data_IF_900012599731
#
_entry.id   IF_900012599731
#
_cell.length_a   1.000
_cell.length_b   1.000
_cell.length_c   1.000
_cell.angle_alpha   90.00
_cell.angle_beta   90.00
_cell.angle_gamma   90.00
#
_symmetry.space_group_name_H-M   'P 1'
#
loop_
_entity.id
_entity.type
_entity.pdbx_description
1 polymer ?
#
# COMPACT_ATOMS: atom_id res chain seq x y z
N UNK A 1 6.80 -3.98 -49.54
CA UNK A 1 6.72 -3.98 -47.66
C UNK A 1 8.47 -3.39 -47.28
N UNK A 2 8.13 -2.10 -46.75
CA UNK A 2 9.19 -1.27 -46.34
C UNK A 2 10.40 -1.70 -45.17
N UNK A 3 11.35 -2.02 -45.86
CA UNK A 3 12.73 -2.29 -44.70
C UNK A 3 12.95 -0.98 -43.69
N UNK A 4 11.88 -0.44 -43.14
CA UNK A 4 11.99 0.95 -42.46
C UNK A 4 12.03 -0.05 -41.12
N UNK A 5 12.84 0.41 -40.30
CA UNK A 5 13.64 0.26 -38.74
C UNK A 5 14.63 -0.46 -38.16
N UNK A 6 15.67 -0.61 -39.10
CA UNK A 6 16.96 -1.51 -38.63
C UNK A 6 17.27 -0.03 -37.56
N UNK A 7 16.79 -0.05 -36.42
CA UNK A 7 17.59 0.71 -35.23
C UNK A 7 19.36 0.45 -35.49
N UNK A 8 19.84 1.69 -35.51
CA UNK A 8 21.64 1.14 -35.44
C UNK A 8 21.70 0.93 -33.89
N UNK A 9 22.42 -0.53 -33.78
CA UNK A 9 22.84 -1.11 -32.71
C UNK A 9 23.30 0.27 -32.01
N UNK A 10 23.02 0.86 -30.59
CA UNK A 10 23.58 1.78 -29.45
C UNK A 10 24.80 1.05 -28.62
N UNK A 11 25.75 1.50 -28.40
CA UNK A 11 26.28 0.62 -27.71
C UNK A 11 25.79 1.21 -26.36
N UNK A 12 25.35 0.06 -25.07
CA UNK A 12 24.10 -0.19 -24.16
C UNK A 12 25.61 -0.22 -22.73
N UNK A 13 26.64 -1.51 -22.63
CA UNK A 13 27.00 -1.51 -21.69
C UNK A 13 29.01 -1.78 -22.35
N UNK A 14 29.80 -1.24 -21.56
CA UNK A 14 31.14 -1.82 -21.73
C UNK A 14 31.35 -2.24 -20.18
N UNK A 15 32.10 -3.68 -20.36
CA UNK A 15 31.92 -4.55 -19.16
C UNK A 15 33.93 -4.59 -18.51
N UNK A 16 33.99 -4.25 -17.53
CA UNK A 16 35.49 -4.33 -16.44
C UNK A 16 35.31 -4.81 -16.06
N UNK A 17 36.89 -6.05 -17.04
CA UNK A 17 36.92 -7.49 -16.92
C UNK A 17 38.63 -7.31 -15.93
N UNK A 18 39.12 -6.23 -15.83
CA UNK A 18 40.30 -6.47 -15.20
C UNK A 18 41.38 -7.64 -15.73
N UNK A 19 41.21 -8.02 -16.22
CA UNK A 19 42.26 -9.56 -16.15
C UNK A 19 42.45 -9.44 -18.03
N UNK A 20 43.44 -10.45 -18.10
CA UNK A 20 43.86 -10.54 -19.86
C UNK A 20 43.96 -12.00 -19.65
N UNK A 21 42.94 -12.60 -21.41
CA UNK A 21 43.51 -13.97 -21.30
C UNK A 21 42.22 -14.27 -22.14
N UNK A 22 42.17 -15.62 -22.48
CA UNK A 22 40.89 -16.51 -22.77
C UNK A 22 39.70 -16.01 -21.95
N UNK A 23 38.67 -15.74 -22.33
CA UNK A 23 37.30 -15.58 -22.34
C UNK A 23 36.67 -16.14 -22.71
N UNK A 24 35.31 -16.88 -22.17
CA UNK A 24 34.09 -17.82 -22.63
C UNK A 24 33.20 -16.80 -21.98
N UNK A 25 31.68 -16.21 -22.74
CA UNK A 25 30.87 -15.51 -22.63
C UNK A 25 29.95 -16.08 -22.08
N UNK A 26 28.95 -15.99 -21.49
CA UNK A 26 27.34 -16.47 -21.48
C UNK A 26 26.34 -15.55 -21.15
N UNK A 27 24.90 -15.06 -21.78
CA UNK A 27 24.16 -14.56 -21.63
C UNK A 27 22.95 -15.12 -21.49
N UNK A 28 22.51 -14.56 -20.40
CA UNK A 28 20.97 -15.27 -20.12
C UNK A 28 20.39 -14.43 -19.24
N UNK A 29 19.00 -14.42 -18.45
CA UNK A 29 18.35 -13.26 -17.77
C UNK A 29 18.72 -12.01 -17.44
N UNK A 30 19.20 -11.43 -17.99
CA UNK A 30 19.87 -10.09 -18.20
C UNK A 30 21.34 -10.31 -17.05
N UNK A 31 21.40 -11.43 -17.17
CA UNK A 31 23.10 -11.62 -16.67
C UNK A 31 24.15 -11.67 -17.80
N UNK A 32 25.22 -11.14 -18.02
CA UNK A 32 26.35 -11.78 -18.78
C UNK A 32 27.46 -12.23 -17.68
N UNK A 33 28.10 -13.22 -18.21
CA UNK A 33 28.78 -13.65 -17.51
C UNK A 33 30.09 -14.38 -18.05
N UNK A 34 31.24 -13.77 -18.00
CA UNK A 34 31.96 -14.08 -18.46
C UNK A 34 33.50 -14.91 -17.10
N UNK A 35 33.64 -16.14 -18.17
CA UNK A 35 34.48 -17.01 -17.13
C UNK A 35 35.83 -16.90 -17.96
N UNK A 36 36.94 -16.51 -17.21
CA UNK A 36 38.10 -16.45 -17.37
C UNK A 36 38.79 -17.69 -16.98
N UNK A 37 39.67 -18.51 -18.37
CA UNK A 37 39.96 -19.87 -17.90
C UNK A 37 41.29 -19.91 -17.36
N UNK A 38 41.89 -18.98 -17.60
CA UNK A 38 43.44 -19.04 -16.78
C UNK A 38 43.20 -19.19 -15.25
N UNK A 39 42.68 -18.32 -14.35
CA UNK A 39 42.27 -18.24 -13.09
C UNK A 39 41.37 -18.94 -12.56
N UNK A 40 40.11 -19.66 -13.21
CA UNK A 40 39.00 -20.44 -13.15
C UNK A 40 38.21 -19.84 -12.43
N UNK A 41 37.60 -18.29 -12.92
CA UNK A 41 37.33 -17.36 -12.13
C UNK A 41 36.07 -16.95 -13.13
N UNK A 42 34.77 -17.02 -12.47
CA UNK A 42 33.81 -16.51 -13.82
C UNK A 42 33.37 -15.13 -13.17
N UNK A 43 33.11 -14.03 -14.04
CA UNK A 43 32.72 -12.17 -13.53
C UNK A 43 31.18 -12.35 -13.97
N UNK A 44 30.26 -11.88 -13.22
CA UNK A 44 28.92 -11.76 -13.25
C UNK A 44 28.11 -10.24 -13.15
N UNK A 45 27.97 -10.18 -14.37
CA UNK A 45 27.39 -8.90 -14.53
C UNK A 45 26.27 -8.87 -14.89
N UNK A 46 25.31 -7.73 -13.83
CA UNK A 46 24.25 -7.89 -13.89
C UNK A 46 23.68 -6.68 -14.83
N UNK A 47 23.02 -6.97 -15.96
CA UNK A 47 23.02 -5.35 -16.75
C UNK A 47 21.33 -5.08 -16.84
N UNK A 48 20.76 -5.58 -15.93
CA UNK A 48 19.88 -4.93 -15.92
C UNK A 48 19.38 -4.35 -14.24
N UNK A 49 20.62 -3.75 -13.69
CA UNK A 49 20.34 -3.48 -12.78
C UNK A 49 21.08 -1.38 -12.81
N UNK A 50 21.68 -1.59 -13.75
CA UNK A 50 22.00 -0.16 -14.15
C UNK A 50 20.90 1.08 -15.19
N UNK A 51 20.72 1.80 -15.33
CA UNK A 51 19.89 2.19 -16.24
C UNK A 51 20.74 2.97 -17.44
N UNK A 52 20.56 2.12 -18.38
CA UNK A 52 21.26 2.43 -19.48
C UNK A 52 21.38 3.92 -19.78
N UNK A 53 22.07 5.16 -19.82
CA UNK A 53 22.35 6.58 -20.25
C UNK A 53 22.68 6.56 -21.59
N UNK A 54 22.29 7.32 -22.36
CA UNK A 54 22.82 7.50 -23.86
C UNK A 54 24.33 7.49 -24.21
N UNK A 55 25.05 6.93 -23.63
CA UNK A 55 26.40 7.05 -24.13
C UNK A 55 27.03 5.53 -23.87
N UNK A 56 26.36 4.67 -23.16
CA UNK A 56 26.09 3.29 -22.48
C UNK A 56 26.73 3.53 -21.03
N UNK A 57 26.97 2.18 -20.34
CA UNK A 57 27.09 2.16 -18.90
C UNK A 57 28.89 1.82 -19.01
N UNK A 58 29.33 1.68 -17.90
CA UNK A 58 30.07 0.85 -17.93
C UNK A 58 30.57 0.22 -16.24
N UNK A 59 29.89 -0.85 -16.42
CA UNK A 59 29.50 -2.34 -15.61
C UNK A 59 30.53 -2.81 -15.28
N UNK A 60 30.80 -3.27 -13.89
CA UNK A 60 31.89 -4.11 -13.13
C UNK A 60 30.87 -5.46 -12.63
N UNK A 61 32.27 -6.09 -12.26
CA UNK A 61 31.30 -6.97 -11.90
C UNK A 61 30.62 -6.99 -10.62
N UNK A 62 29.24 -7.73 -10.52
CA UNK A 62 28.43 -7.96 -9.53
C UNK A 62 29.38 -8.68 -8.46
N UNK A 63 29.70 -9.64 -8.93
CA UNK A 63 30.53 -10.69 -7.81
C UNK A 63 31.20 -11.38 -8.76
N UNK A 64 32.07 -12.14 -7.97
CA UNK A 64 32.88 -13.40 -8.71
C UNK A 64 32.46 -14.57 -8.27
N UNK A 65 32.81 -15.54 -8.84
CA UNK A 65 32.35 -17.18 -8.27
C UNK A 65 33.65 -17.80 -9.21
N UNK A 66 33.16 -19.24 -9.04
CA UNK A 66 33.91 -20.18 -9.70
C UNK A 66 32.65 -21.10 -10.15
N UNK A 67 32.92 -21.53 -11.30
CA UNK A 67 31.60 -22.86 -11.62
C UNK A 67 31.89 -24.01 -10.66
N UNK A 68 31.08 -24.50 -10.58
CA UNK A 68 30.54 -26.22 -9.62
C UNK A 68 29.57 -26.94 -10.84
N UNK A 69 30.32 -28.49 -10.57
CA UNK A 69 29.85 -29.51 -11.58
C UNK A 69 28.36 -29.62 -10.31
N UNK A 70 27.29 -29.66 -11.02
CA UNK A 70 25.87 -30.40 -10.01
C UNK A 70 26.36 -32.14 -9.79
N UNK A 71 25.96 -32.61 -8.60
CA UNK A 71 25.55 -33.49 -8.44
C UNK A 71 25.26 -34.79 -9.76
N UNK A 72 23.98 -34.05 -10.07
CA UNK A 72 22.80 -34.91 -11.73
C UNK A 72 24.31 -34.98 -12.45
N UNK A 73 25.17 -33.93 -13.12
CA UNK A 73 26.68 -34.01 -14.01
C UNK A 73 27.74 -35.32 -13.40
N UNK A 74 27.72 -34.99 -12.21
CA UNK A 74 28.75 -36.18 -11.17
C UNK A 74 28.46 -37.61 -11.45
N UNK A 75 27.09 -37.91 -11.05
CA UNK A 75 26.06 -39.21 -11.22
C UNK A 75 26.27 -39.50 -12.76
N UNK A 76 26.35 -38.84 -13.66
CA UNK A 76 26.20 -39.24 -15.32
C UNK A 76 27.79 -39.60 -15.82
N UNK A 77 28.49 -38.43 -15.61
CA UNK A 77 29.88 -39.03 -16.25
C UNK A 77 30.89 -39.36 -15.10
N UNK A 78 31.26 -40.57 -15.82
CA UNK A 78 32.23 -41.74 -15.10
C UNK A 78 33.79 -40.76 -15.09
N UNK A 79 34.41 -40.17 -15.37
CA UNK A 79 35.08 -39.64 -15.63
C UNK A 79 35.31 -38.26 -15.25
N UNK A 80 36.45 -37.66 -14.47
CA UNK A 80 36.41 -36.15 -13.97
C UNK A 80 35.89 -35.38 -15.05
N UNK A 81 35.15 -34.14 -15.32
CA UNK A 81 34.75 -33.28 -15.50
C UNK A 81 35.58 -31.67 -15.49
N UNK A 82 36.59 -31.54 -16.24
CA UNK A 82 37.41 -30.37 -15.80
C UNK A 82 37.07 -29.40 -16.07
N UNK A 83 36.82 -28.72 -14.93
CA UNK A 83 36.10 -27.32 -15.16
C UNK A 83 37.45 -26.28 -15.73
N UNK A 84 36.53 -25.30 -16.94
CA UNK A 84 37.49 -24.84 -17.38
C UNK A 84 38.29 -24.81 -18.63
N UNK A 85 38.05 -25.98 -18.63
CA UNK A 85 39.02 -26.75 -19.98
C UNK A 85 39.12 -25.87 -21.28
N UNK A 86 40.08 -25.15 -21.72
CA UNK A 86 40.52 -24.73 -22.94
C UNK A 86 39.96 -25.55 -24.39
N UNK A 87 39.30 -27.13 -23.70
CA UNK A 87 38.38 -27.76 -25.02
C UNK A 87 36.97 -26.82 -24.93
N UNK A 88 36.62 -26.19 -24.06
CA UNK A 88 35.01 -25.78 -23.81
C UNK A 88 34.90 -24.97 -25.35
N UNK A 89 33.67 -25.28 -25.54
CA UNK A 89 32.78 -24.64 -26.78
C UNK A 89 31.46 -24.47 -26.29
N UNK A 90 31.34 -23.01 -26.28
CA UNK A 90 30.21 -22.66 -25.25
C UNK A 90 28.81 -22.03 -26.82
N UNK A 91 27.79 -22.29 -26.18
CA UNK A 91 26.24 -22.11 -26.86
C UNK A 91 25.64 -21.13 -26.24
N UNK A 92 25.17 -19.96 -27.12
CA UNK A 92 24.13 -19.04 -26.19
C UNK A 92 22.87 -19.73 -26.24
N UNK A 93 22.03 -19.79 -25.28
CA UNK A 93 22.67 -18.75 -24.28
C UNK A 93 23.46 -19.16 -23.12
N UNK A 94 23.46 -20.17 -22.35
CA UNK A 94 24.08 -21.53 -21.10
C UNK A 94 24.84 -22.43 -21.58
N UNK A 95 24.75 -23.22 -22.85
CA UNK A 95 25.44 -24.44 -22.62
C UNK A 95 26.94 -24.52 -22.88
N UNK A 96 27.56 -25.00 -22.34
CA UNK A 96 28.92 -25.68 -23.03
C UNK A 96 29.30 -27.17 -23.44
N UNK A 97 29.43 -26.80 -24.34
CA UNK A 97 30.06 -28.86 -24.59
C UNK A 97 31.93 -28.75 -24.82
N UNK A 98 31.87 -30.01 -23.90
CA UNK A 98 33.88 -30.27 -23.61
C UNK A 98 33.60 -31.22 -25.07
N UNK A 99 34.54 -31.42 -25.93
CA UNK A 99 34.74 -31.89 -26.99
C UNK A 99 35.66 -33.37 -26.84
N UNK A 100 35.91 -33.13 -25.89
CA UNK A 100 37.26 -34.26 -25.53
C UNK A 100 36.09 -35.39 -24.79
N UNK A 101 35.68 -35.05 -24.18
CA UNK A 101 34.16 -36.17 -23.48
C UNK A 101 33.52 -36.51 -24.08
N UNK A 102 33.07 -35.50 -25.01
CA UNK A 102 31.27 -35.57 -25.85
C UNK A 102 30.40 -35.20 -24.86
N UNK A 103 30.43 -34.36 -23.89
CA UNK A 103 29.71 -33.87 -22.96
C UNK A 103 28.91 -32.69 -22.91
N UNK A 104 27.37 -32.72 -23.57
CA UNK A 104 26.89 -31.55 -22.75
C UNK A 104 26.28 -31.23 -21.75
N UNK A 105 26.40 -29.55 -21.38
CA UNK A 105 26.29 -29.70 -20.02
C UNK A 105 25.28 -27.55 -20.20
N UNK A 106 24.19 -28.33 -19.35
CA UNK A 106 23.90 -25.92 -18.81
C UNK A 106 24.11 -25.73 -18.15
N UNK A 107 24.58 -24.24 -18.27
CA UNK A 107 24.86 -23.63 -16.85
C UNK A 107 23.72 -22.86 -16.33
N UNK A 108 23.96 -22.85 -15.19
CA UNK A 108 22.82 -22.66 -14.63
C UNK A 108 22.89 -21.70 -13.00
N UNK A 109 22.33 -20.74 -12.43
CA UNK A 109 23.24 -19.51 -11.10
C UNK A 109 21.99 -19.75 -9.99
N UNK A 110 22.38 -20.55 -9.33
CA UNK A 110 21.44 -20.49 -8.02
C UNK A 110 20.92 -19.34 -7.43
N UNK A 111 20.18 -18.07 -7.71
CA UNK A 111 19.94 -16.83 -7.20
C UNK A 111 20.16 -16.67 -5.71
N UNK A 112 19.76 -17.68 -4.87
CA UNK A 112 20.06 -17.74 -3.66
C UNK A 112 21.54 -17.60 -2.63
N UNK A 113 22.20 -18.72 -2.88
CA UNK A 113 23.43 -19.07 -2.86
C UNK A 113 24.50 -17.43 -2.87
N UNK A 114 23.92 -16.15 -4.05
CA UNK A 114 24.93 -15.18 -4.46
C UNK A 114 24.71 -14.33 -3.26
N UNK A 115 23.72 -14.50 -2.36
CA UNK A 115 23.69 -13.88 -0.86
C UNK A 115 24.60 -13.68 -0.51
N UNK A 116 25.76 -14.55 -0.07
CA UNK A 116 27.15 -14.38 0.48
C UNK A 116 28.30 -13.51 -0.65
N UNK A 117 27.97 -13.38 -1.68
CA UNK A 117 28.99 -12.76 -2.43
C UNK A 117 28.69 -11.55 -2.96
N UNK A 118 27.31 -11.14 -2.84
CA UNK A 118 27.16 -9.32 -2.49
C UNK A 118 27.33 -8.89 -1.42
N UNK A 119 27.82 -7.93 -1.28
CA UNK A 119 27.72 -7.12 0.22
C UNK A 119 27.02 -6.10 0.00
N UNK A 120 26.45 -5.71 -1.02
CA UNK A 120 25.40 -4.69 -0.61
C UNK A 120 23.85 -5.50 -0.95
N UNK A 121 22.80 -5.68 0.70
CA UNK A 121 21.58 -6.28 -0.02
C UNK A 121 20.36 -5.35 -0.27
N UNK A 122 21.06 -4.05 -0.94
CA UNK A 122 19.44 -3.57 -1.39
C UNK A 122 20.25 -4.30 -2.95
N UNK A 123 21.46 -4.30 -3.64
CA UNK A 123 21.89 -4.87 -4.80
C UNK A 123 21.58 -6.49 -5.27
N UNK A 124 21.26 -6.88 -3.81
CA UNK A 124 21.05 -8.55 -3.77
C UNK A 124 19.46 -8.38 -4.07
N UNK A 125 18.89 -7.83 -3.35
CA UNK A 125 17.37 -7.58 -3.54
C UNK A 125 16.91 -7.12 -4.93
N UNK A 126 17.79 -6.24 -5.68
CA UNK A 126 17.39 -5.83 -7.15
C UNK A 126 17.51 -7.35 -7.77
N UNK A 127 18.88 -8.03 -7.55
CA UNK A 127 19.42 -8.72 -8.52
C UNK A 127 18.48 -9.79 -8.27
N UNK A 128 18.19 -10.38 -7.25
CA UNK A 128 16.87 -11.14 -7.12
C UNK A 128 15.44 -10.95 -7.48
N UNK A 129 15.16 -9.77 -7.57
CA UNK A 129 13.71 -9.32 -8.20
C UNK A 129 14.18 -9.26 -9.46
N UNK A 130 14.85 -9.52 -10.19
CA UNK A 130 15.57 -9.64 -11.71
C UNK A 130 15.23 -11.31 -12.30
N UNK A 131 15.24 -12.21 -11.37
CA UNK A 131 15.26 -13.54 -11.76
C UNK A 131 14.15 -13.64 -11.88
N UNK A 132 13.74 -15.61 -12.43
CA UNK A 132 12.95 -16.30 -12.15
C UNK A 132 12.87 -17.15 -11.08
N UNK A 133 12.84 -16.01 -9.64
CA UNK A 133 13.00 -16.69 -8.51
C UNK A 133 11.41 -17.24 -8.03
N UNK A 134 10.87 -17.65 -6.95
CA UNK A 134 9.41 -18.00 -6.17
C UNK A 134 9.17 -16.51 -5.30
N UNK A 135 7.88 -16.20 -5.55
CA UNK A 135 7.57 -15.32 -5.02
C UNK A 135 7.81 -15.20 -3.56
N UNK A 136 7.87 -16.17 -2.96
CA UNK A 136 7.31 -16.28 -1.66
C UNK A 136 9.06 -16.31 -1.53
N UNK A 137 10.18 -16.70 -1.92
CA UNK A 137 11.43 -16.54 -1.59
C UNK A 137 12.00 -15.04 -1.19
N UNK A 138 11.55 -14.55 -2.47
CA UNK A 138 11.86 -13.25 -2.82
C UNK A 138 11.23 -12.31 -1.66
N UNK A 139 9.89 -12.39 -0.93
CA UNK A 139 9.21 -11.49 -0.67
C UNK A 139 10.02 -11.78 1.41
N UNK A 140 10.29 -13.53 1.55
CA UNK A 140 10.95 -13.65 2.88
C UNK A 140 12.60 -13.11 2.90
N UNK A 141 13.05 -13.18 1.89
CA UNK A 141 14.77 -12.20 1.69
C UNK A 141 14.26 -10.79 2.20
N UNK A 142 13.29 -10.01 1.64
CA UNK A 142 13.05 -8.48 1.32
C UNK A 142 12.15 -8.14 3.21
N UNK A 143 11.77 -9.54 3.66
CA UNK A 143 11.08 -9.23 5.07
C UNK A 143 12.01 -9.30 5.84
N UNK A 144 12.93 -10.09 5.88
CA UNK A 144 14.32 -10.63 6.62
C UNK A 144 14.73 -9.33 6.87
N UNK A 145 15.55 -9.24 5.98
CA UNK A 145 16.29 -7.62 5.81
C UNK A 145 15.61 -6.23 5.88
N UNK A 146 14.13 -6.40 5.93
CA UNK A 146 13.57 -4.85 6.56
C UNK A 146 13.53 -4.96 8.27
N UNK A 147 13.55 -6.13 8.40
CA UNK A 147 13.04 -6.57 10.44
C UNK A 147 14.34 -6.66 10.72
N UNK A 148 15.76 -6.81 9.74
CA UNK A 148 17.08 -7.04 10.72
C UNK A 148 17.54 -5.54 10.19
N UNK A 149 16.81 -4.24 9.84
CA UNK A 149 17.04 -2.94 9.61
C UNK A 149 18.38 -2.92 8.89
N UNK A 150 18.46 -3.66 7.76
CA UNK A 150 19.88 -3.81 6.51
C UNK A 150 19.86 -2.71 6.00
N UNK A 151 18.85 -2.49 5.19
CA UNK A 151 18.09 -1.30 4.36
C UNK A 151 18.13 -0.02 4.64
N UNK A 152 18.60 0.52 3.91
CA UNK A 152 18.65 2.32 3.85
C UNK A 152 16.87 2.62 4.04
N UNK A 153 16.28 3.92 4.04
CA UNK A 153 14.79 4.07 3.57
C UNK A 153 14.73 4.60 1.89
N UNK A 154 15.74 5.40 1.93
CA UNK A 154 15.76 5.32 0.47
C UNK A 154 16.14 4.76 -0.39
N UNK A 155 16.85 3.20 -0.36
CA UNK A 155 16.71 1.94 -1.02
C UNK A 155 15.48 1.55 -0.96
N UNK A 156 14.58 1.48 0.30
CA UNK A 156 13.27 0.81 0.26
C UNK A 156 12.40 1.50 -0.21
N UNK A 157 12.37 2.70 -0.32
CA UNK A 157 11.71 3.53 -1.50
C UNK A 157 11.74 3.19 -2.83
N UNK A 158 12.53 3.34 -3.25
CA UNK A 158 13.57 2.98 -4.99
C UNK A 158 12.57 1.18 -4.94
N UNK A 159 12.67 0.50 -3.97
CA UNK A 159 12.09 -1.12 -3.93
C UNK A 159 10.54 -1.05 -4.62
N UNK A 160 9.71 -0.01 -3.51
CA UNK A 160 8.52 0.34 -3.53
C UNK A 160 7.77 0.78 -4.39
N UNK A 161 8.79 2.10 -4.77
CA UNK A 161 8.59 2.76 -6.36
C UNK A 161 8.61 1.64 -7.72
N UNK A 162 9.76 0.75 -7.96
CA UNK A 162 9.83 -0.50 -8.75
C UNK A 162 8.70 -1.51 -8.90
N UNK A 163 8.03 -1.92 -7.75
CA UNK A 163 6.95 -2.41 -7.70
C UNK A 163 5.58 -1.53 -7.81
N UNK A 164 5.25 -0.66 -7.46
CA UNK A 164 4.33 0.55 -7.54
C UNK A 164 4.66 0.67 -9.23
N UNK A 165 5.50 1.09 -9.93
CA UNK A 165 5.26 1.06 -11.21
C UNK A 165 5.43 -0.45 -12.02
N UNK A 166 5.72 -1.21 -12.00
CA UNK A 166 5.09 -3.15 -12.22
C UNK A 166 3.73 -3.01 -12.16
N UNK A 167 3.18 -2.56 -11.65
CA UNK A 167 1.82 -2.52 -11.22
C UNK A 167 1.27 -1.39 -12.27
N UNK A 168 1.68 -0.44 -12.27
CA UNK A 168 0.61 0.07 -12.89
C UNK A 168 0.88 0.10 -14.37
N UNK A 169 2.06 -0.38 -15.14
CA UNK A 169 2.55 -0.87 -16.14
C UNK A 169 1.86 -1.74 -16.94
N UNK A 170 1.16 -2.70 -15.67
CA UNK A 170 0.37 -3.80 -15.97
C UNK A 170 -1.07 -3.28 -15.97
N UNK A 171 -1.90 -2.17 -15.47
CA UNK A 171 -2.58 -1.67 -15.51
C UNK A 171 -3.06 -1.11 -16.57
N UNK A 172 -2.62 -1.11 -17.41
CA UNK A 172 -2.12 -0.45 -18.78
C UNK A 172 -3.36 -1.23 -19.57
N UNK A 173 -4.08 -0.98 -20.39
CA UNK A 173 -4.68 -2.03 -21.40
C UNK A 173 -3.78 -3.08 -22.75
N UNK A 174 -3.31 -3.48 -22.52
CA UNK A 174 -2.13 -4.25 -23.51
C UNK A 174 -2.89 -4.27 -24.94
N UNK A 175 -2.74 -3.44 -26.03
CA UNK A 175 -3.10 -3.57 -27.33
C UNK A 175 -2.07 -4.95 -27.67
N UNK A 176 -3.27 -6.04 -27.67
CA UNK A 176 -2.65 -7.50 -28.19
C UNK A 176 -2.78 -7.39 -30.08
N UNK A 177 -2.34 -6.71 -30.51
CA UNK A 177 -1.61 -6.97 -31.95
C UNK A 177 -2.01 -8.49 -32.44
N UNK A 178 -3.21 -9.53 -32.38
CA UNK A 178 -3.55 -10.30 -33.03
C UNK A 178 -3.13 -10.95 -33.90
N UNK A 179 -1.41 -11.36 -34.50
CA UNK A 179 -0.96 -11.74 -35.95
C UNK A 179 -1.31 -13.43 -35.59
N UNK A 180 -2.04 -13.71 -36.45
CA UNK A 180 -2.26 -15.36 -36.69
C UNK A 180 -1.38 -15.56 -37.95
N UNK A 181 -0.55 -16.14 -37.69
CA UNK A 181 0.68 -16.07 -38.93
C UNK A 181 1.62 -17.02 -38.24
N UNK A 182 1.96 -17.95 -38.23
CA UNK A 182 2.96 -19.26 -37.85
C UNK A 182 3.74 -19.26 -38.76
N UNK A 183 4.54 -18.50 -38.25
CA UNK A 183 6.04 -18.88 -38.97
C UNK A 183 7.21 -19.52 -37.79
N UNK A 184 7.39 -20.40 -37.85
CA UNK A 184 8.45 -21.15 -36.66
C UNK A 184 9.47 -20.11 -36.90
N UNK A 185 9.43 -18.98 -36.16
CA UNK A 185 10.61 -18.00 -35.18
C UNK A 185 10.92 -18.90 -34.37
N UNK A 186 12.11 -18.90 -34.02
CA UNK A 186 13.12 -19.21 -32.76
C UNK A 186 12.56 -18.03 -31.86
N UNK A 187 11.46 -18.23 -31.42
CA UNK A 187 11.13 -16.56 -30.02
C UNK A 187 12.13 -17.05 -29.31
N UNK A 188 13.09 -16.72 -28.23
CA UNK A 188 13.26 -16.26 -27.10
C UNK A 188 12.25 -16.23 -26.40
N UNK A 189 12.56 -17.34 -25.54
CA UNK A 189 11.54 -17.23 -24.23
C UNK A 189 11.94 -15.66 -23.60
N UNK A 190 10.39 -14.83 -23.21
CA UNK A 190 10.62 -13.73 -22.98
C UNK A 190 10.87 -14.07 -21.69
N UNK A 191 11.75 -13.09 -20.91
CA UNK A 191 11.70 -12.99 -19.80
C UNK A 191 10.91 -12.57 -18.92
N UNK A 192 10.37 -12.98 -17.87
CA UNK A 192 8.71 -12.73 -17.39
C UNK A 192 9.16 -12.01 -15.68
N UNK A 193 8.94 -10.77 -15.44
CA UNK A 193 9.31 -10.25 -14.18
C UNK A 193 8.13 -10.95 -13.33
N UNK A 194 9.27 -11.01 -11.73
CA UNK A 194 8.34 -11.41 -10.86
C UNK A 194 6.92 -10.18 -10.78
N UNK A 195 5.96 -10.88 -10.63
CA UNK A 195 4.54 -10.42 -10.00
C UNK A 195 4.65 -10.15 -8.58
N UNK A 196 4.44 -9.03 -8.09
CA UNK A 196 3.91 -8.32 -6.45
C UNK A 196 2.82 -7.40 -6.77
N UNK A 197 2.01 -7.74 -6.01
CA UNK A 197 0.84 -7.35 -6.11
C UNK A 197 0.65 -6.58 -4.40
N UNK A 198 -0.55 -5.31 -4.48
CA UNK A 198 -0.40 -4.66 -3.25
C UNK A 198 -0.81 -5.91 -1.76
N UNK A 199 -1.16 -6.73 -1.32
CA UNK A 199 -1.62 -7.83 -1.16
C UNK A 199 -0.27 -8.51 -0.23
N UNK A 200 0.44 -8.48 -0.96
CA UNK A 200 1.64 -9.59 -0.87
C UNK A 200 2.33 -8.78 -0.17
N UNK A 201 2.71 -7.75 0.09
CA UNK A 201 3.34 -6.95 0.23
C UNK A 201 2.97 -6.22 1.39
N UNK A 202 1.65 -6.22 1.86
CA UNK A 202 1.03 -5.92 2.99
C UNK A 202 0.84 -6.94 4.01
N UNK A 203 0.57 -8.28 3.64
CA UNK A 203 0.71 -9.44 3.64
C UNK A 203 1.66 -10.19 4.68
N UNK A 204 3.11 -9.72 3.75
CA UNK A 204 4.46 -10.61 4.39
C UNK A 204 4.74 -8.93 4.73
N UNK A 205 4.80 -8.11 4.94
CA UNK A 205 5.56 -6.79 5.25
C UNK A 205 5.05 -5.77 6.96
N UNK A 206 3.70 -5.85 6.17
CA UNK A 206 3.15 -5.23 6.89
C UNK A 206 1.77 -5.09 8.28
N UNK A 207 1.98 -6.82 8.10
CA UNK A 207 1.47 -7.04 9.31
C UNK A 207 2.48 -7.30 10.35
N UNK A 208 2.46 -6.33 11.31
CA UNK A 208 3.17 -6.32 12.24
C UNK A 208 3.04 -7.41 13.61
N UNK A 209 4.04 -8.15 13.77
CA UNK A 209 3.93 -9.20 14.96
C UNK A 209 3.79 -8.27 16.28
N UNK A 210 2.66 -8.79 17.34
CA UNK A 210 2.59 -7.96 18.62
C UNK A 210 4.65 -8.22 19.21
N UNK A 211 5.10 -8.80 19.02
CA UNK A 211 6.87 -9.09 19.66
C UNK A 211 7.39 -7.80 19.58
N UNK A 212 6.86 -6.87 18.32
CA UNK A 212 8.06 -6.02 17.91
C UNK A 212 8.23 -4.86 18.72
N UNK A 213 9.28 -4.54 18.86
CA UNK A 213 9.76 -3.03 20.18
C UNK A 213 8.94 -1.54 19.49
N UNK A 214 8.74 -1.03 20.20
CA UNK A 214 7.93 0.22 20.02
C UNK A 214 9.08 0.73 18.73
N UNK A 215 9.93 1.15 18.56
CA UNK A 215 10.81 1.44 17.83
C UNK A 215 11.01 0.38 16.60
N UNK A 216 10.29 -0.60 16.92
CA UNK A 216 10.81 -1.15 15.20
C UNK A 216 9.13 -1.22 14.72
N UNK A 217 7.87 -1.01 15.22
CA UNK A 217 6.69 -0.25 14.86
C UNK A 217 6.78 1.04 13.96
N UNK A 218 7.53 1.55 15.32
CA UNK A 218 7.90 3.73 14.31
C UNK A 218 8.48 3.18 13.51
N UNK A 219 9.45 2.74 13.07
CA UNK A 219 10.48 2.44 11.81
C UNK A 219 9.20 2.04 10.90
N UNK A 220 8.49 0.91 11.20
CA UNK A 220 7.63 0.15 10.11
C UNK A 220 6.62 1.35 9.72
N UNK A 221 6.35 1.98 10.48
CA UNK A 221 5.25 2.61 9.96
C UNK A 221 5.85 4.27 8.84
N UNK A 222 6.96 4.40 9.33
CA UNK A 222 7.93 5.26 7.98
C UNK A 222 8.00 4.43 6.97
N UNK A 223 7.87 3.01 6.97
CA UNK A 223 7.96 2.20 5.87
C UNK A 223 7.03 1.97 5.23
N UNK A 224 5.81 1.89 6.07
CA UNK A 224 4.00 2.27 5.29
C UNK A 224 3.75 3.29 4.87
N UNK A 225 4.46 4.84 5.23
CA UNK A 225 4.46 6.14 4.75
C UNK A 225 4.80 6.08 3.31
N UNK A 226 6.39 5.36 3.49
CA UNK A 226 6.73 5.50 2.12
C UNK A 226 6.31 5.13 1.36
N UNK A 227 5.91 3.80 1.31
CA UNK A 227 5.30 2.67 0.28
C UNK A 227 3.75 3.68 -0.24
N UNK A 228 2.78 4.30 0.87
CA UNK A 228 1.73 4.89 0.43
C UNK A 228 2.06 6.01 -0.24
N UNK A 229 3.41 6.96 -0.37
CA UNK A 229 4.33 7.43 -1.24
C UNK A 229 4.31 7.04 -2.86
N UNK A 230 4.67 5.85 -2.59
CA UNK A 230 5.36 5.75 -3.66
C UNK A 230 3.92 4.88 -4.54
N UNK A 231 2.92 4.68 -4.01
CA UNK A 231 1.47 3.58 -4.74
C UNK A 231 0.61 5.32 -5.70
N UNK A 232 0.73 6.07 -4.84
CA UNK A 232 0.42 7.53 -5.01
C UNK A 232 1.45 8.62 -6.35
N UNK A 233 2.36 8.50 -6.01
CA UNK A 233 3.08 8.82 -6.90
C UNK A 233 2.76 8.09 -8.46
N UNK A 234 2.91 6.79 -7.97
CA UNK A 234 2.41 6.13 -9.86
C UNK A 234 0.73 5.89 -9.78
N UNK A 235 0.23 6.89 -9.17
CA UNK A 235 -1.25 6.98 -9.27
C UNK A 235 -2.04 5.92 -9.20
N UNK A 236 -2.07 4.69 -8.15
CA UNK A 236 -2.51 3.47 -7.95
C UNK A 236 -3.51 3.60 -7.01
N UNK A 237 -4.42 2.97 -6.88
CA UNK A 237 -5.55 3.41 -5.96
C UNK A 237 -4.98 2.74 -5.22
N UNK A 238 -5.32 2.76 -3.56
CA UNK A 238 -4.77 1.87 -2.41
C UNK A 238 -5.87 1.07 -1.84
N UNK A 239 -5.78 0.04 -1.66
CA UNK A 239 -6.19 -1.09 -0.72
C UNK A 239 -6.85 -0.15 0.18
N UNK A 240 -8.22 -0.01 0.72
CA UNK A 240 -8.77 0.34 1.62
C UNK A 240 -8.71 -0.54 2.91
N UNK A 241 -8.05 -1.49 2.67
CA UNK A 241 -7.49 -2.78 4.11
C UNK A 241 -6.48 -2.09 4.30
N UNK A 242 -5.29 -2.16 3.52
CA UNK A 242 -3.84 -1.52 4.22
C UNK A 242 -4.03 0.24 4.76
N UNK A 243 -5.16 1.37 3.91
CA UNK A 243 -4.98 2.20 4.94
C UNK A 243 -5.86 2.14 6.56
N UNK A 244 -7.26 1.33 6.65
CA UNK A 244 -7.91 1.44 7.49
C UNK A 244 -7.52 0.68 8.53
N UNK A 245 -7.03 -0.46 8.28
CA UNK A 245 -6.95 -1.58 9.52
C UNK A 245 -5.83 -1.47 9.41
N UNK A 246 -4.41 -1.46 8.62
CA UNK A 246 -3.25 -1.45 8.99
C UNK A 246 -2.40 0.07 9.45
N UNK A 247 -2.65 0.58 8.31
CA UNK A 247 -1.99 2.21 8.60
C UNK A 247 -2.50 3.04 9.75
N UNK A 248 -3.38 2.95 10.00
CA UNK A 248 -4.46 4.09 10.34
C UNK A 248 -4.73 3.42 12.19
N UNK A 249 -4.26 1.94 12.32
CA UNK A 249 -4.10 1.52 13.27
C UNK A 249 -2.90 1.68 14.20
N UNK A 250 -2.08 1.65 13.12
CA UNK A 250 -0.52 1.42 13.70
C UNK A 250 -0.04 2.79 14.15
N UNK A 251 -1.05 3.99 13.76
CA UNK A 251 -0.72 5.90 13.73
C UNK A 251 -1.37 5.84 14.99
N UNK A 252 -1.92 5.17 15.33
CA UNK A 252 -3.38 5.07 16.31
C UNK A 252 -2.20 4.76 17.61
N UNK A 253 -1.91 3.27 17.37
CA UNK A 253 -1.47 3.32 18.60
C UNK A 253 -0.01 3.47 18.70
N UNK A 254 0.79 4.12 17.67
CA UNK A 254 2.24 4.92 17.84
C UNK A 254 1.75 6.31 18.42
N UNK A 255 0.51 6.81 18.71
CA UNK A 255 0.29 8.00 19.13
C UNK A 255 0.42 9.29 17.93
N UNK A 256 1.01 8.66 16.74
CA UNK A 256 0.80 10.15 15.47
C UNK A 256 -0.03 10.56 15.24
N UNK A 257 -1.06 11.02 16.36
CA UNK A 257 -2.22 11.78 15.89
C UNK A 257 -2.24 12.60 14.96
N UNK A 258 -1.41 14.03 14.96
CA UNK A 258 -1.32 15.05 14.15
C UNK A 258 -0.93 14.67 12.64
N UNK A 259 -0.23 13.67 12.25
CA UNK A 259 -0.13 13.10 10.93
C UNK A 259 -1.05 12.26 10.34
N UNK A 260 -1.83 11.68 11.61
CA UNK A 260 -2.88 11.33 10.78
C UNK A 260 -4.06 12.22 10.74
N UNK A 261 -4.09 13.28 11.39
CA UNK A 261 -5.13 14.15 11.17
C UNK A 261 -4.93 14.62 9.54
N UNK A 262 -3.63 15.14 9.80
CA UNK A 262 -3.26 15.90 8.25
C UNK A 262 -3.49 15.00 6.75
N UNK A 263 -3.36 13.66 6.81
CA UNK A 263 -3.55 12.42 6.05
C UNK A 263 -4.73 12.57 5.65
N UNK A 264 -5.71 12.28 6.58
CA UNK A 264 -7.44 12.43 6.85
C UNK A 264 -7.97 13.97 6.13
N UNK A 265 -7.33 15.33 6.43
CA UNK A 265 -7.46 16.44 6.19
C UNK A 265 -7.56 16.76 4.24
N UNK A 266 -6.06 16.25 3.86
CA UNK A 266 -5.96 16.18 2.45
C UNK A 266 -6.44 15.32 1.87
N UNK A 267 -7.21 14.27 2.08
CA UNK A 267 -8.07 13.47 1.47
C UNK A 267 -7.02 12.38 1.12
N UNK A 268 -5.76 12.38 1.49
CA UNK A 268 -4.66 11.30 0.74
C UNK A 268 -5.86 9.79 1.30
N UNK A 269 -6.33 9.65 2.19
CA UNK A 269 -6.89 8.38 2.81
C UNK A 269 -8.37 8.74 2.46
N UNK A 270 -8.93 7.99 1.59
CA UNK A 270 -10.36 8.23 1.18
C UNK A 270 -11.37 8.07 2.45
N UNK A 271 -12.11 8.66 2.40
CA UNK A 271 -13.54 8.85 3.07
C UNK A 271 -13.94 7.49 3.44
N UNK A 272 -14.06 6.48 4.41
CA UNK A 272 -15.12 5.43 4.76
C UNK A 272 -15.85 4.97 6.05
N UNK A 273 -17.07 4.73 5.66
CA UNK A 273 -17.75 4.59 7.68
C UNK A 273 -16.85 3.65 8.08
N UNK A 274 -16.22 2.70 7.58
CA UNK A 274 -15.77 2.20 8.91
C UNK A 274 -14.68 2.36 9.85
N UNK A 275 -13.91 3.57 9.05
CA UNK A 275 -12.71 4.53 9.30
C UNK A 275 -12.89 5.83 10.39
N UNK A 276 -14.31 6.53 10.27
CA UNK A 276 -15.02 7.10 10.87
C UNK A 276 -15.45 6.40 11.94
N UNK A 277 -16.18 5.17 12.34
CA UNK A 277 -16.48 4.30 13.65
C UNK A 277 -15.34 4.42 14.47
N UNK A 278 -13.67 3.70 13.33
CA UNK A 278 -13.26 3.24 14.43
C UNK A 278 -12.05 5.00 14.56
N UNK A 279 -12.20 5.91 13.99
CA UNK A 279 -12.06 7.27 14.67
C UNK A 279 -12.55 7.39 16.01
N UNK A 280 -14.13 7.38 15.93
CA UNK A 280 -14.77 7.32 17.11
C UNK A 280 -14.18 7.01 18.29
N UNK A 281 -14.52 5.02 18.30
CA UNK A 281 -14.24 4.62 19.18
C UNK A 281 -12.88 4.57 19.62
N UNK A 282 -11.68 5.93 19.24
CA UNK A 282 -10.36 6.22 19.35
C UNK A 282 -10.84 7.78 20.18
N UNK A 283 -11.55 8.37 20.68
CA UNK A 283 -12.16 9.69 20.81
C UNK A 283 -11.35 10.22 22.23
N UNK A 284 -10.98 9.22 23.13
CA UNK A 284 -10.34 9.51 24.23
C UNK A 284 -8.85 9.70 24.19
N UNK A 285 -8.00 9.43 23.31
CA UNK A 285 -7.14 9.76 22.53
C UNK A 285 -6.54 10.83 21.87
N UNK A 286 -7.19 12.20 21.39
CA UNK A 286 -7.62 12.47 20.75
C UNK A 286 -8.64 13.84 20.18
N UNK A 287 -9.25 14.29 20.77
CA UNK A 287 -10.39 15.16 20.28
C UNK A 287 -10.90 15.43 19.13
N UNK A 288 -9.91 15.84 18.68
CA UNK A 288 -10.22 16.20 16.56
C UNK A 288 -10.41 15.29 15.83
N UNK A 289 -10.02 13.80 15.82
CA UNK A 289 -10.35 12.82 15.63
C UNK A 289 -11.74 12.53 15.36
N UNK A 290 -13.12 13.12 16.65
CA UNK A 290 -14.63 12.94 16.35
C UNK A 290 -14.58 14.05 15.30
N UNK A 291 -14.31 15.09 15.17
CA UNK A 291 -14.67 16.26 14.17
C UNK A 291 -14.66 15.43 12.44
N UNK A 292 -13.45 14.89 12.55
CA UNK A 292 -12.70 14.19 11.31
C UNK A 292 -13.41 13.41 11.01
N UNK A 293 -14.23 12.29 11.97
CA UNK A 293 -14.67 11.44 11.33
C UNK A 293 -16.78 11.79 11.43
N UNK A 294 -17.50 12.94 11.82
CA UNK A 294 -18.01 13.47 11.55
C UNK A 294 -18.69 14.29 9.82
N UNK A 295 -17.39 15.03 9.93
CA UNK A 295 -17.02 15.72 8.33
C UNK A 295 -16.60 14.41 7.55
N UNK A 296 -16.15 13.31 7.69
CA UNK A 296 -15.94 11.95 6.82
C UNK A 296 -17.65 11.29 6.68
N UNK A 297 -18.34 11.14 7.47
CA UNK A 297 -19.29 10.47 7.13
C UNK A 297 -20.80 11.66 6.65
N UNK A 298 -20.35 12.92 6.90
CA UNK A 298 -21.41 14.00 6.46
C UNK A 298 -21.09 14.02 5.09
N UNK A 299 -19.47 14.06 4.98
CA UNK A 299 -19.24 13.88 3.19
C UNK A 299 -19.50 13.01 2.32
N UNK A 300 -19.93 11.46 3.04
CA UNK A 300 -20.41 10.34 2.24
C UNK A 300 -21.70 10.52 2.15
N UNK A 301 -22.56 11.27 3.08
CA UNK A 301 -24.14 11.17 2.64
C UNK A 301 -24.93 10.37 2.88
N UNK A 302 -24.42 9.39 3.33
CA UNK A 302 -25.08 8.00 2.95
C UNK A 302 -25.31 7.20 4.69
N UNK A 303 -24.35 7.98 5.88
CA UNK A 303 -24.61 7.94 7.26
C UNK A 303 -25.59 8.46 8.17
N UNK A 304 -26.41 9.78 7.64
CA UNK A 304 -27.34 10.12 8.30
C UNK A 304 -27.83 9.62 9.78
N UNK A 305 -28.17 8.61 9.86
CA UNK A 305 -28.52 7.99 11.35
C UNK A 305 -27.79 7.88 11.99
N UNK A 306 -26.56 7.47 11.74
CA UNK A 306 -25.45 6.90 12.52
C UNK A 306 -24.55 8.50 13.22
N UNK A 307 -24.58 9.02 12.43
CA UNK A 307 -24.24 10.64 12.89
C UNK A 307 -25.02 11.19 13.62
N UNK A 308 -26.51 11.11 13.89
CA UNK A 308 -27.28 11.72 14.93
C UNK A 308 -26.97 10.80 15.73
N UNK A 309 -27.11 9.81 15.63
CA UNK A 309 -26.68 8.70 17.16
C UNK A 309 -25.58 8.33 17.85
N UNK A 310 -24.29 9.53 16.88
CA UNK A 310 -22.55 10.09 17.83
C UNK A 310 -23.16 11.07 18.27
N UNK A 311 -24.17 11.92 17.70
CA UNK A 311 -24.21 13.48 18.13
C UNK A 311 -25.41 13.10 19.53
N UNK A 312 -26.09 12.69 19.58
CA UNK A 312 -27.15 12.00 20.39
C UNK A 312 -26.15 11.43 21.77
N UNK A 313 -25.67 10.73 21.49
CA UNK A 313 -24.51 10.11 23.03
C UNK A 313 -23.21 10.76 23.20
N UNK A 314 -22.96 12.23 22.88
CA UNK A 314 -22.44 13.09 23.44
C UNK A 314 -23.67 14.38 23.82
N UNK A 315 -24.56 14.28 24.20
CA UNK A 315 -25.37 15.30 24.55
C UNK A 315 -25.16 16.76 23.78
N UNK A 316 -25.38 16.33 22.18
CA UNK A 316 -25.24 17.31 21.03
C UNK A 316 -26.44 17.34 20.55
N UNK A 317 -27.53 17.37 21.01
CA UNK A 317 -29.16 17.47 21.09
C UNK A 317 -29.37 18.43 19.48
N UNK A 318 -28.61 19.74 19.94
CA UNK A 318 -29.25 20.84 19.51
C UNK A 318 -28.42 20.97 17.82
N UNK A 319 -26.88 20.40 17.72
CA UNK A 319 -26.39 20.02 16.96
C UNK A 319 -27.25 18.96 15.50
N UNK A 320 -27.42 17.93 16.49
CA UNK A 320 -28.04 16.75 15.84
C UNK A 320 -29.21 17.22 14.95
N UNK A 321 -30.34 17.93 15.82
CA UNK A 321 -30.86 18.73 15.18
C UNK A 321 -31.06 19.68 13.96
N UNK A 322 -29.61 20.32 14.21
CA UNK A 322 -29.35 21.52 13.02
C UNK A 322 -28.40 20.81 11.72
N UNK A 323 -27.97 19.55 12.26
CA UNK A 323 -27.73 19.04 10.77
C UNK A 323 -28.77 17.48 10.47
N UNK A 324 -29.92 17.68 11.02
CA UNK A 324 -31.00 16.78 10.23
C UNK A 324 -31.95 18.04 9.23
N UNK A 325 -31.24 19.06 9.69
CA UNK A 325 -32.73 20.38 9.54
C UNK A 325 -31.75 20.29 7.41
N UNK A 326 -30.20 20.66 7.67
CA UNK A 326 -29.35 20.42 6.47
C UNK A 326 -29.41 19.27 5.26
N UNK A 327 -29.70 18.24 6.28
CA UNK A 327 -29.81 16.83 5.56
C UNK A 327 -31.18 16.65 4.70
N UNK A 328 -31.34 16.70 3.41
CA UNK A 328 -32.63 16.64 3.08
C UNK A 328 -33.74 15.32 3.75
N UNK A 329 -32.98 14.50 3.87
CA UNK A 329 -33.45 12.96 5.12
C UNK A 329 -33.81 13.09 6.42
N UNK A 330 -34.91 13.77 6.46
CA UNK A 330 -35.51 13.72 7.66
C UNK A 330 -36.67 13.26 8.49
N UNK A 331 -36.82 12.65 7.28
CA UNK A 331 -37.95 11.35 7.20
C UNK A 331 -38.19 10.06 7.77
N UNK A 332 -36.52 9.59 7.94
CA UNK A 332 -36.45 7.95 8.58
C UNK A 332 -36.02 7.94 9.80
N UNK A 333 -35.80 8.62 10.51
CA UNK A 333 -35.41 9.26 11.81
C UNK A 333 -36.73 8.93 12.87
N UNK A 334 -36.13 8.44 14.15
CA UNK A 334 -37.11 8.39 15.25
C UNK A 334 -37.20 9.17 16.17
N UNK A 335 -37.64 10.69 15.78
CA UNK A 335 -37.63 11.90 16.98
C UNK A 335 -37.95 11.51 17.84
N UNK A 336 -38.12 10.42 18.58
CA UNK A 336 -38.48 9.90 20.21
C UNK A 336 -37.16 9.71 20.62
N UNK A 337 -35.81 9.47 20.03
CA UNK A 337 -34.96 9.28 21.02
C UNK A 337 -34.21 10.65 21.09
N UNK A 338 -34.48 11.71 20.09
CA UNK A 338 -33.93 12.86 19.95
C UNK A 338 -34.41 13.34 21.79
N UNK A 339 -36.14 12.97 21.27
CA UNK A 339 -36.86 14.09 22.89
C UNK A 339 -36.39 13.32 24.01
N UNK A 340 -36.18 12.20 24.01
CA UNK A 340 -35.83 11.36 25.76
C UNK A 340 -34.03 11.77 25.94
N UNK A 341 -33.59 11.85 24.51
CA UNK A 341 -32.16 12.50 25.03
C UNK A 341 -32.20 13.90 25.46
N UNK A 342 -33.02 15.03 24.94
CA UNK A 342 -33.19 15.79 25.73
C UNK A 342 -33.40 15.85 27.09
N UNK A 343 -34.74 15.06 27.36
CA UNK A 343 -35.05 14.98 28.52
C UNK A 343 -34.18 15.00 29.48
N UNK A 344 -33.00 14.50 29.06
CA UNK A 344 -32.15 13.85 30.17
C UNK A 344 -31.07 15.60 30.83
N UNK A 345 -31.56 16.53 29.44
CA UNK A 345 -30.25 17.68 29.69
C UNK A 345 -30.37 18.75 30.26
N UNK A 346 -30.38 20.13 29.84
CA UNK A 346 -30.61 21.37 30.44
C UNK A 346 -32.32 21.82 30.55
N UNK A 347 -32.41 22.33 31.21
CA UNK A 347 -34.23 22.86 30.68
C UNK A 347 -34.24 23.74 29.69
N UNK A 348 -33.18 24.38 29.00
CA UNK A 348 -33.46 25.35 27.62
C UNK A 348 -33.37 24.13 26.80
N UNK A 349 -32.19 23.38 26.63
CA UNK A 349 -32.87 22.64 25.59
C UNK A 349 -33.66 21.54 25.80
N UNK A 350 -34.48 21.25 26.73
CA UNK A 350 -35.33 20.62 26.34
C UNK A 350 -36.40 21.60 25.67
N UNK A 351 -37.03 22.83 26.69
CA UNK A 351 -37.51 24.01 25.62
C UNK A 351 -37.27 23.66 23.63
N UNK A 352 -35.66 23.67 23.79
CA UNK A 352 -35.42 24.30 22.52
C UNK A 352 -36.05 22.61 21.41
N UNK A 353 -35.67 21.71 21.77
CA UNK A 353 -36.35 20.40 21.01
C UNK A 353 -37.81 20.48 20.77
N UNK A 354 -38.30 20.56 22.16
CA UNK A 354 -40.00 20.40 22.64
C UNK A 354 -40.57 21.23 21.16
N UNK A 355 -39.56 22.69 21.64
CA UNK A 355 -40.60 23.55 20.95
C UNK A 355 -40.35 23.47 19.03
N UNK A 356 -39.31 22.83 18.63
CA UNK A 356 -38.93 22.71 17.14
C UNK A 356 -39.47 21.24 16.92
N UNK A 357 -40.00 20.03 17.86
CA UNK A 357 -41.02 19.56 17.45
C UNK A 357 -42.34 20.08 17.46
N UNK A 358 -42.62 20.76 18.10
CA UNK A 358 -44.09 21.06 18.11
C UNK A 358 -44.15 22.16 16.17
N UNK A 359 -43.46 22.65 15.84
CA UNK A 359 -43.62 24.03 15.23
C UNK A 359 -43.56 23.07 13.97
N UNK A 360 -42.89 21.99 14.02
CA UNK A 360 -43.28 20.96 12.44
C UNK A 360 -44.14 20.13 12.92
N UNK A 361 -45.26 19.88 13.86
CA UNK A 361 -46.19 19.38 13.84
C UNK A 361 -47.25 18.65 12.86
N UNK A 362 -47.07 18.86 11.82
CA UNK A 362 -47.70 18.03 10.59
C UNK A 362 -46.92 17.19 9.87
N UNK A 363 -45.60 17.33 9.94
CA UNK A 363 -44.59 16.84 8.81
C UNK A 363 -44.12 15.16 9.80
N UNK A 364 -44.00 15.63 11.19
CA UNK A 364 -43.30 14.73 11.63
C UNK A 364 -44.27 13.48 12.63
N UNK A 365 -45.88 13.83 12.12
CA UNK A 365 -46.80 12.60 12.87
C UNK A 365 -45.91 11.35 11.87
N UNK A 366 -45.60 11.18 10.80
CA UNK A 366 -44.86 9.81 10.34
C UNK A 366 -44.16 9.36 10.74
N UNK A 367 -43.56 9.68 11.23
CA UNK A 367 -41.93 9.73 12.05
C UNK A 367 -42.07 9.02 13.62
N UNK A 368 -43.18 9.04 14.19
CA UNK A 368 -43.47 8.64 15.59
C UNK A 368 -43.80 7.27 15.04
N UNK A 369 -43.32 6.49 15.83
CA UNK A 369 -43.60 4.78 15.77
C UNK A 369 -44.60 4.79 17.03
N UNK A 370 -44.51 5.39 18.26
CA UNK A 370 -45.34 5.44 19.60
C UNK A 370 -45.85 6.23 20.04
N UNK A 371 -47.01 6.69 19.14
CA UNK A 371 -47.75 8.64 19.63
C UNK A 371 -47.92 8.30 21.07
N UNK A 372 -48.23 7.19 21.89
CA UNK A 372 -48.13 7.23 23.55
C UNK A 372 -47.14 7.93 23.99
N UNK A 373 -46.10 7.75 24.02
CA UNK A 373 -44.76 8.18 24.63
C UNK A 373 -44.19 9.55 24.47
N UNK A 374 -45.33 9.52 23.07
CA UNK A 374 -45.19 11.57 22.52
C UNK A 374 -45.99 12.32 23.47
N UNK A 375 -47.22 11.85 23.27
CA UNK A 375 -48.47 12.22 24.55
C UNK A 375 -47.99 12.49 25.74
N UNK A 376 -46.83 11.74 26.16
CA UNK A 376 -46.89 11.81 27.70
C UNK A 376 -45.78 12.61 28.01
N UNK A 377 -44.94 12.62 27.25
CA UNK A 377 -44.00 13.77 27.16
C UNK A 377 -44.67 15.13 26.85
N UNK A 378 -45.31 15.63 25.91
CA UNK A 378 -46.37 16.66 25.78
C UNK A 378 -47.12 16.88 27.64
N UNK A 379 -47.73 16.34 27.91
CA UNK A 379 -48.47 16.26 29.44
C UNK A 379 -47.19 17.16 30.16
N UNK A 380 -46.35 16.06 30.52
CA UNK A 380 -45.11 16.38 31.11
C UNK A 380 -44.36 17.60 30.93
N UNK A 381 -44.42 18.11 29.88
CA UNK A 381 -44.20 19.71 29.21
C UNK A 381 -44.71 20.88 29.36
N UNK A 382 -46.29 20.49 29.12
CA UNK A 382 -46.86 21.26 29.61
C UNK A 382 -47.45 21.63 30.59
N UNK A 383 -46.87 20.40 31.49
CA UNK A 383 -46.82 20.61 33.25
C UNK A 383 -45.68 21.40 33.59
N UNK A 384 -44.36 21.63 33.29
CA UNK A 384 -43.35 22.31 33.61
C UNK A 384 -42.82 23.52 32.86
N UNK A 385 -43.48 23.75 31.96
CA UNK A 385 -43.25 24.96 31.49
C UNK A 385 -44.76 26.01 31.25
N UNK A 386 -45.08 26.83 32.33
CA UNK A 386 -46.27 28.01 32.37
C UNK A 386 -45.86 29.04 31.09
N UNK A 387 -46.75 29.71 30.61
CA UNK A 387 -46.81 30.92 29.68
C UNK A 387 -45.66 32.04 30.09
N UNK A 388 -44.91 31.87 31.70
CA UNK A 388 -44.23 32.83 32.26
C UNK A 388 -42.72 32.47 32.15
N UNK A 389 -42.53 31.63 31.99
CA UNK A 389 -41.35 30.82 32.01
C UNK A 389 -40.80 30.19 30.16
N UNK A 390 -41.67 30.35 29.16
CA UNK A 390 -41.38 30.16 28.00
C UNK A 390 -40.97 31.32 27.31
N UNK A 391 -41.48 32.43 28.14
CA UNK A 391 -40.72 33.43 27.93
C UNK A 391 -39.34 34.26 28.72
N UNK A 392 -38.95 33.13 29.24
CA UNK A 392 -37.68 33.28 30.03
C UNK A 392 -36.60 32.11 29.44
N UNK A 393 -37.31 31.24 29.01
CA UNK A 393 -36.59 30.28 28.30
C UNK A 393 -36.17 30.80 26.64
N UNK A 394 -37.24 32.07 26.17
CA UNK A 394 -36.86 32.40 24.69
C UNK A 394 -35.83 33.28 25.39
N UNK A 395 -35.70 33.91 26.30
CA UNK A 395 -35.06 35.02 26.39
C UNK A 395 -33.45 34.13 26.56
N UNK A 396 -33.14 33.35 27.47
CA UNK A 396 -31.93 32.49 27.71
C UNK A 396 -31.28 32.13 26.26
N UNK A 397 -32.38 31.50 25.27
CA UNK A 397 -32.33 31.11 24.26
C UNK A 397 -31.52 32.25 22.97
N UNK A 398 -31.94 33.31 23.10
CA UNK A 398 -31.76 34.55 22.52
C UNK A 398 -30.13 35.09 23.39
N UNK A 399 -30.09 34.79 24.71
CA UNK A 399 -28.71 35.03 25.31
C UNK A 399 -27.44 34.36 25.12
N UNK A 400 -27.95 32.88 24.76
CA UNK A 400 -26.89 32.03 24.74
C UNK A 400 -26.59 32.28 23.01
N UNK A 401 -27.37 32.56 22.21
CA UNK A 401 -27.09 32.85 20.49
C UNK A 401 -26.21 34.51 20.46
N UNK A 402 -26.60 35.23 21.26
CA UNK A 402 -25.37 36.22 21.62
C UNK A 402 -24.27 36.10 21.67
N UNK A 403 -24.16 35.39 22.45
CA UNK A 403 -22.85 35.29 23.87
C UNK A 403 -21.55 34.22 22.70
N UNK A 404 -22.47 33.38 21.48
CA UNK A 404 -21.73 32.38 20.74
C UNK A 404 -20.97 33.47 19.66
N UNK A 405 -21.62 34.42 19.33
CA UNK A 405 -21.40 35.09 17.77
C UNK A 405 -20.30 36.67 18.49
N UNK A 406 -19.71 36.51 19.52
CA UNK A 406 -18.72 37.15 20.13
C UNK A 406 -17.51 36.45 20.48
N UNK A 407 -17.18 34.79 20.34
CA UNK A 407 -16.21 34.06 20.54
C UNK A 407 -15.67 33.67 19.20
#
# INVERSE_FOLDING_TARGET
MSMDGMEVPKLAHILCLDMVGAFALHGFDNLIIVHHQSSKTSLVFDIGLEEVPKGGCISHPLFKTSLSCSDSLKAKVSYEFKLYSPSWVMFQPNFITDASIGVFASISLDPVEVENSVEDKYQFLRFLYNRCIPKSVFLENLRHYVVANKLKLKQLAHIFNSFAKAIAKRSLPILSHNDSGVKYVLIAELYEEIIIEQEDIVGNLFLLPDVYTLDQKQRFLQYMLRYLTALLENKLEVQPYFLNEILVSTMITMGQLERLHQLLLYRIIPDSKQLAFQLLSHEAKYFPLVQLALDMLSRLGTATEEIVEVLIARNLVVEAIRFLENSQSADKMNGLKLIESAWKENRVIRYAVFSYFLERGSKIRNCITNSEQFEEFLKKFEVLFDDEEIEAARRDLQFMNISRNKM
#
